data_IF_614627817502
#
_entry.id   IF_614627817502
#
_cell.length_a   1.000
_cell.length_b   1.000
_cell.length_c   1.000
_cell.angle_alpha   90.00
_cell.angle_beta   90.00
_cell.angle_gamma   90.00
#
_symmetry.space_group_name_H-M   'P 1'
#
loop_
_entity.id
_entity.type
_entity.pdbx_description
1 polymer ?
#
# COMPACT_ATOMS: atom_id res chain seq x y z
N UNK A 1 -19.24 -17.10 -7.72
CA UNK A 1 -19.37 -18.88 -8.19
C UNK A 1 -19.60 -18.83 -9.64
N UNK A 2 -21.35 -18.41 -9.38
CA UNK A 2 -22.23 -18.87 -10.71
C UNK A 2 -21.72 -18.26 -12.14
N UNK A 3 -21.57 -16.73 -11.91
CA UNK A 3 -20.97 -15.64 -12.64
C UNK A 3 -19.52 -16.55 -13.24
N UNK A 4 -18.43 -17.44 -12.88
CA UNK A 4 -17.58 -18.25 -12.89
C UNK A 4 -17.74 -19.47 -13.74
N UNK A 5 -18.50 -20.20 -13.27
CA UNK A 5 -19.32 -21.02 -13.73
C UNK A 5 -19.98 -20.77 -15.27
N UNK A 6 -20.32 -19.84 -15.67
CA UNK A 6 -21.18 -19.65 -16.59
C UNK A 6 -19.96 -18.93 -18.11
N UNK A 7 -18.85 -18.29 -17.50
CA UNK A 7 -17.83 -17.88 -17.93
C UNK A 7 -17.16 -19.24 -18.77
N UNK A 8 -17.10 -20.39 -17.72
CA UNK A 8 -16.03 -21.32 -18.13
C UNK A 8 -16.97 -21.99 -19.44
N UNK A 9 -18.07 -21.95 -19.12
CA UNK A 9 -19.03 -23.16 -20.38
C UNK A 9 -19.13 -22.05 -21.69
N UNK A 10 -19.09 -20.95 -21.00
CA UNK A 10 -19.34 -20.17 -22.51
C UNK A 10 -17.98 -20.23 -23.67
N UNK A 11 -16.99 -19.89 -22.90
CA UNK A 11 -15.33 -19.85 -23.35
C UNK A 11 -15.41 -21.39 -23.84
N UNK A 12 -14.80 -22.40 -23.32
CA UNK A 12 -14.42 -23.81 -23.17
C UNK A 12 -13.17 -23.63 -23.56
N UNK A 13 -12.47 -24.67 -24.16
CA UNK A 13 -11.01 -25.20 -24.37
C UNK A 13 -10.74 -24.38 -25.27
N UNK A 14 -9.39 -23.73 -24.70
CA UNK A 14 -8.36 -23.28 -25.98
C UNK A 14 -8.70 -21.41 -25.99
N UNK A 15 -9.53 -21.25 -25.52
CA UNK A 15 -10.04 -19.82 -24.98
C UNK A 15 -9.21 -18.67 -23.82
N UNK A 16 -9.54 -17.53 -23.43
CA UNK A 16 -8.92 -16.69 -22.22
C UNK A 16 -10.14 -16.29 -21.71
N UNK A 17 -9.65 -16.24 -20.71
CA UNK A 17 -10.45 -14.91 -19.45
C UNK A 17 -10.29 -13.78 -19.35
N UNK A 18 -9.67 -12.85 -19.77
CA UNK A 18 -9.22 -11.56 -20.02
C UNK A 18 -9.97 -10.49 -19.79
N UNK A 19 -11.42 -10.41 -20.36
CA UNK A 19 -12.22 -9.65 -20.60
C UNK A 19 -13.64 -10.39 -20.40
N UNK A 20 -13.66 -11.21 -19.24
CA UNK A 20 -15.00 -11.66 -18.73
C UNK A 20 -15.62 -11.50 -17.52
N UNK A 21 -16.80 -11.33 -17.42
CA UNK A 21 -17.62 -10.70 -15.96
C UNK A 21 -16.93 -11.40 -14.66
N UNK A 22 -16.36 -12.50 -14.83
CA UNK A 22 -16.09 -12.99 -13.63
C UNK A 22 -14.32 -12.26 -12.84
N UNK A 23 -13.77 -12.00 -14.54
CA UNK A 23 -12.46 -11.44 -13.82
C UNK A 23 -13.02 -10.16 -13.81
N UNK A 24 -13.70 -9.47 -14.60
CA UNK A 24 -13.57 -7.76 -14.17
C UNK A 24 -14.28 -7.42 -12.64
N UNK A 25 -14.92 -8.13 -11.96
CA UNK A 25 -15.91 -8.23 -11.15
C UNK A 25 -14.23 -8.53 -9.85
N UNK A 26 -13.35 -9.39 -10.26
CA UNK A 26 -12.14 -10.37 -9.48
C UNK A 26 -11.22 -9.70 -9.88
N UNK A 27 -10.40 -8.78 -10.27
CA UNK A 27 -9.16 -8.26 -10.25
C UNK A 27 -8.16 -8.49 -9.43
N UNK A 28 -7.16 -9.30 -9.54
CA UNK A 28 -5.97 -9.27 -8.50
C UNK A 28 -5.74 -8.13 -8.02
N UNK A 29 -5.39 -8.63 -6.74
CA UNK A 29 -4.35 -7.36 -5.79
C UNK A 29 -3.34 -7.13 -6.46
N UNK A 30 -3.01 -6.14 -6.55
CA UNK A 30 -1.33 -5.64 -7.17
C UNK A 30 -0.53 -4.93 -5.96
N UNK A 31 0.01 -5.47 -5.36
CA UNK A 31 0.67 -4.51 -4.31
C UNK A 31 2.15 -3.32 -4.90
N UNK A 32 2.07 -2.41 -4.32
CA UNK A 32 2.59 -0.72 -4.66
C UNK A 32 3.88 -1.81 -5.24
N UNK A 33 4.70 -2.53 -4.91
CA UNK A 33 6.18 -2.59 -4.69
C UNK A 33 6.53 -3.77 -5.92
N UNK A 34 5.30 -4.73 -6.72
CA UNK A 34 5.55 -5.75 -7.29
C UNK A 34 6.05 -4.86 -8.57
N UNK A 35 6.74 -5.73 -9.32
CA UNK A 35 7.85 -5.46 -10.35
C UNK A 35 7.28 -6.90 -11.46
N UNK A 36 5.89 -6.64 -12.36
CA UNK A 36 5.34 -7.76 -13.01
C UNK A 36 6.01 -7.76 -14.32
N UNK A 37 6.78 -6.53 -14.94
CA UNK A 37 7.34 -6.29 -15.97
C UNK A 37 7.92 -7.38 -16.92
N UNK A 38 8.06 -7.51 -17.89
CA UNK A 38 9.27 -8.15 -19.05
C UNK A 38 10.46 -7.86 -18.52
N UNK A 39 11.25 -8.90 -18.55
CA UNK A 39 12.71 -9.57 -18.30
C UNK A 39 13.82 -7.64 -18.69
N UNK A 40 13.37 -7.81 -20.24
CA UNK A 40 13.71 -7.05 -20.80
C UNK A 40 13.52 -5.30 -20.40
N UNK A 41 12.44 -5.07 -20.04
CA UNK A 41 11.47 -3.68 -19.70
C UNK A 41 12.57 -3.69 -18.08
N UNK A 42 12.12 -4.45 -17.21
CA UNK A 42 13.03 -4.39 -15.53
C UNK A 42 14.42 -4.11 -16.06
N UNK A 43 14.99 -4.60 -16.95
CA UNK A 43 17.01 -4.41 -17.31
C UNK A 43 16.93 -3.17 -17.55
N UNK A 44 15.75 -2.55 -18.48
CA UNK A 44 15.84 -1.47 -18.66
C UNK A 44 15.73 -0.60 -17.73
N UNK A 45 14.39 -0.28 -17.16
CA UNK A 45 14.46 0.33 -16.26
C UNK A 45 15.62 -0.09 -14.75
N UNK A 46 16.78 0.09 -14.88
CA UNK A 46 17.73 -0.32 -14.27
C UNK A 46 17.86 -1.44 -13.43
N UNK A 47 16.97 -2.22 -13.16
CA UNK A 47 17.44 -3.67 -12.80
C UNK A 47 16.96 -3.97 -11.15
N UNK A 48 16.02 -2.70 -10.98
CA UNK A 48 15.84 -2.56 -9.66
C UNK A 48 15.52 -3.71 -8.55
N UNK A 49 15.54 -4.29 -7.57
CA UNK A 49 15.47 -5.20 -6.55
C UNK A 49 13.93 -4.63 -5.69
N UNK A 50 13.43 -5.14 -5.37
CA UNK A 50 12.39 -5.19 -4.76
C UNK A 50 12.60 -4.34 -3.15
N UNK A 51 13.75 -4.33 -2.80
CA UNK A 51 14.08 -3.32 -1.56
C UNK A 51 14.32 -2.04 -1.55
N UNK A 52 15.07 -1.97 -3.39
CA UNK A 52 15.26 -0.48 -4.13
C UNK A 52 13.73 0.00 -4.43
N UNK A 53 12.96 -0.47 -4.37
CA UNK A 53 11.53 -0.04 -4.87
C UNK A 53 10.89 0.45 -3.24
N UNK A 54 10.90 -0.55 -2.91
CA UNK A 54 10.27 -0.55 -1.53
C UNK A 54 10.79 0.87 -0.49
N UNK A 55 11.97 1.06 -0.43
CA UNK A 55 12.40 2.38 0.02
C UNK A 55 12.25 3.54 -0.75
N UNK A 56 11.76 3.31 -2.26
CA UNK A 56 11.97 4.54 -2.92
C UNK A 56 9.87 4.84 -2.73
N UNK A 57 9.55 3.68 -2.28
CA UNK A 57 7.80 4.41 -2.03
C UNK A 57 7.71 4.97 -0.37
N UNK A 58 8.64 4.09 0.27
CA UNK A 58 8.66 4.66 1.51
C UNK A 58 8.44 6.12 1.46
N UNK A 59 9.55 6.52 1.14
CA UNK A 59 10.02 7.83 1.03
C UNK A 59 8.87 8.79 0.20
N UNK A 60 8.44 8.10 -0.45
CA UNK A 60 7.27 8.63 -1.28
C UNK A 60 6.24 8.89 -0.15
N UNK A 61 5.90 8.20 0.17
CA UNK A 61 4.51 8.26 1.32
C UNK A 61 5.24 9.16 2.52
N UNK A 62 6.41 8.88 2.45
CA UNK A 62 6.47 10.27 4.04
C UNK A 62 6.32 11.51 3.55
N UNK A 63 7.17 11.82 1.96
CA UNK A 63 6.90 13.46 1.76
C UNK A 63 5.05 13.55 1.43
N UNK A 64 4.38 12.42 0.73
CA UNK A 64 2.64 13.19 1.37
C UNK A 64 2.15 13.01 2.02
N UNK A 65 2.57 12.71 3.82
CA UNK A 65 1.94 12.57 4.66
C UNK A 65 2.14 13.86 5.24
N UNK A 66 2.18 14.71 5.01
CA UNK A 66 2.91 15.99 5.60
C UNK A 66 1.32 16.93 4.50
N UNK A 67 1.04 16.72 4.03
CA UNK A 67 0.19 17.24 3.05
C UNK A 67 -1.72 16.83 3.48
N UNK A 68 -1.18 15.00 3.48
CA UNK A 68 -2.61 14.76 4.02
C UNK A 68 -2.65 14.20 5.36
N UNK A 69 -1.54 14.66 6.28
CA UNK A 69 -2.33 13.96 7.99
C UNK A 69 -3.80 14.48 8.08
N UNK A 70 -4.28 13.71 8.86
CA UNK A 70 -5.55 14.01 9.38
C UNK A 70 -5.44 15.09 10.42
N UNK A 71 -6.39 16.02 10.37
CA UNK A 71 -6.69 17.17 11.24
C UNK A 71 -6.71 17.04 12.67
N UNK A 72 -5.91 16.91 13.83
CA UNK A 72 -5.92 16.91 15.51
C UNK A 72 -6.54 18.72 15.73
N UNK A 73 -7.32 18.17 16.43
CA UNK A 73 -8.01 19.44 17.31
C UNK A 73 -6.89 20.08 18.14
N UNK A 74 -6.82 21.31 17.62
CA UNK A 74 -6.21 21.84 18.46
C UNK A 74 -6.12 22.49 20.05
N UNK A 75 -6.90 21.75 20.70
CA UNK A 75 -7.76 21.88 22.08
C UNK A 75 -7.06 20.42 22.45
N UNK A 76 -7.65 19.63 21.87
CA UNK A 76 -6.91 18.12 22.12
C UNK A 76 -5.36 17.58 22.28
N UNK A 77 -4.83 18.49 21.49
CA UNK A 77 -3.15 18.63 20.99
C UNK A 77 -2.59 19.65 22.01
N UNK A 78 -2.83 20.11 22.63
CA UNK A 78 -2.01 20.95 23.60
C UNK A 78 -2.57 20.24 24.68
N UNK A 79 -4.03 19.19 25.23
CA UNK A 79 -3.85 18.90 26.14
C UNK A 79 -3.27 18.00 26.56
N UNK A 80 -3.13 16.90 24.88
CA UNK A 80 -2.21 16.05 25.17
C UNK A 80 -0.72 16.37 25.31
N UNK A 81 0.23 17.14 25.15
CA UNK A 81 0.82 17.97 25.44
C UNK A 81 1.53 18.02 26.71
N UNK A 82 0.06 19.00 27.69
CA UNK A 82 0.33 19.43 28.90
C UNK A 82 0.64 17.45 29.69
N UNK A 83 -0.05 17.18 29.52
CA UNK A 83 -0.45 15.49 29.59
C UNK A 83 0.78 14.88 29.98
N UNK A 84 1.81 14.94 28.74
CA UNK A 84 3.37 14.27 28.45
C UNK A 84 3.92 15.04 29.42
N UNK A 85 4.38 16.27 29.12
CA UNK A 85 4.97 17.18 29.97
C UNK A 85 4.73 16.83 31.84
N UNK A 86 3.80 16.58 32.22
CA UNK A 86 3.22 16.58 33.66
C UNK A 86 4.07 15.19 33.99
N UNK A 87 3.39 14.20 32.92
CA UNK A 87 4.24 12.86 33.37
C UNK A 87 5.77 12.92 33.27
N UNK A 88 6.32 13.35 32.09
CA UNK A 88 7.70 13.38 32.26
C UNK A 88 8.25 13.77 33.57
N UNK A 89 7.44 14.26 34.36
CA UNK A 89 7.97 15.32 35.82
C UNK A 89 7.98 14.10 36.82
N UNK A 90 6.90 13.42 36.73
CA UNK A 90 6.00 12.50 37.72
C UNK A 90 6.79 11.38 37.40
N UNK A 91 7.24 10.61 36.29
CA UNK A 91 7.97 9.57 36.02
C UNK A 91 9.35 9.91 36.04
N UNK A 92 10.38 9.73 36.64
CA UNK A 92 11.96 10.13 36.43
C UNK A 92 12.31 8.88 35.20
N UNK A 93 12.28 9.71 34.12
CA UNK A 93 12.66 8.65 33.31
C UNK A 93 14.34 7.64 33.15
N UNK A 94 14.65 6.60 33.42
CA UNK A 94 15.64 6.22 32.96
C UNK A 94 16.36 6.09 31.99
N UNK A 95 16.71 7.44 31.53
CA UNK A 95 16.59 7.43 29.79
C UNK A 95 18.65 6.91 30.18
N UNK A 96 18.36 6.16 29.63
CA UNK A 96 19.89 5.77 28.66
C UNK A 96 20.47 6.23 27.59
#
# INVERSE_FOLDING_TARGET
METALADLARIGPGGHFFDEDYTRAHMPFLDEVQDNERYETWVAGGSKSVGERGCAWCRNMLERYEDESPPLDDGVRDALREYVVRREVEIPGELV
#
